data_IF_476137401732
#
_entry.id   IF_476137401732
#
_cell.length_a   1.000
_cell.length_b   1.000
_cell.length_c   1.000
_cell.angle_alpha   90.00
_cell.angle_beta   90.00
_cell.angle_gamma   90.00
#
_symmetry.space_group_name_H-M   'P 1'
#
loop_
_entity.id
_entity.type
_entity.pdbx_description
1 polymer ?
#
# COMPACT_ATOMS: atom_id res chain seq x y z
N UNK A 1 0.27 -13.60 35.55
CA UNK A 1 0.35 -13.20 33.90
C UNK A 1 1.32 -11.75 34.15
N UNK A 2 2.27 -11.39 33.19
CA UNK A 2 3.31 -10.03 32.86
C UNK A 2 3.01 -9.52 31.84
N UNK A 3 2.31 -10.06 30.29
CA UNK A 3 1.87 -9.52 29.31
C UNK A 3 0.69 -10.49 29.25
N UNK A 4 0.18 -9.16 27.87
CA UNK A 4 -1.14 -9.34 27.46
C UNK A 4 -1.37 -8.89 25.84
N UNK A 5 -1.70 -9.44 24.39
CA UNK A 5 -1.97 -9.41 23.47
C UNK A 5 -3.31 -8.59 23.08
N UNK A 6 -3.04 -7.63 22.66
CA UNK A 6 -4.46 -6.66 21.99
C UNK A 6 -4.56 -7.17 20.51
N UNK A 7 -5.78 -7.21 20.65
CA UNK A 7 -6.91 -7.43 19.64
C UNK A 7 -7.78 -6.32 19.20
N UNK A 8 -7.33 -5.67 18.42
CA UNK A 8 -8.43 -4.49 18.00
C UNK A 8 -9.07 -4.81 16.33
N UNK A 9 -10.05 -4.94 16.20
CA UNK A 9 -10.55 -4.83 14.85
C UNK A 9 -11.56 -3.99 14.62
N UNK A 10 -11.84 -3.30 13.43
CA UNK A 10 -12.64 -2.59 13.10
C UNK A 10 -13.76 -2.75 12.65
N UNK A 11 -14.77 -2.69 13.49
CA UNK A 11 -16.32 -2.60 13.01
C UNK A 11 -16.46 -2.19 11.40
N UNK A 12 -17.06 -3.33 10.49
CA UNK A 12 -17.34 -2.73 8.90
C UNK A 12 -16.60 -1.91 8.55
N UNK A 13 -15.10 -2.26 8.59
CA UNK A 13 -13.92 -1.05 8.33
C UNK A 13 -14.34 -0.32 6.77
N UNK A 14 -15.00 -1.18 5.56
CA UNK A 14 -15.06 -0.86 4.13
C UNK A 14 -16.17 0.04 4.23
N UNK A 15 -17.28 -0.20 5.01
CA UNK A 15 -18.52 0.68 4.69
C UNK A 15 -18.29 1.84 5.84
N UNK A 16 -17.49 1.91 6.94
CA UNK A 16 -17.18 2.80 7.55
C UNK A 16 -16.16 3.90 6.34
N UNK A 17 -15.16 3.36 6.03
CA UNK A 17 -14.34 4.44 4.92
C UNK A 17 -15.61 4.62 3.72
N UNK A 18 -16.44 3.86 3.08
CA UNK A 18 -17.31 4.33 2.34
C UNK A 18 -18.14 5.15 2.68
N UNK A 19 -18.35 5.57 4.06
CA UNK A 19 -19.31 6.90 4.32
C UNK A 19 -18.62 8.08 4.48
N UNK A 20 -16.84 8.32 4.43
CA UNK A 20 -15.98 9.26 4.33
C UNK A 20 -15.97 9.97 2.74
N UNK A 21 -15.83 11.26 2.83
CA UNK A 21 -15.92 11.75 1.62
C UNK A 21 -14.72 10.92 0.40
N UNK A 22 -15.49 10.67 -0.86
CA UNK A 22 -14.84 9.92 -1.38
C UNK A 22 -14.40 10.71 -3.21
N UNK A 23 -13.55 9.99 -3.35
CA UNK A 23 -13.15 11.10 -5.03
C UNK A 23 -14.45 10.68 -5.91
N UNK A 24 -15.26 11.12 -6.96
CA UNK A 24 -15.74 11.02 -8.08
C UNK A 24 -15.52 11.14 -9.27
N UNK A 25 -14.52 12.02 -9.39
CA UNK A 25 -13.65 11.75 -10.49
C UNK A 25 -12.51 12.62 -10.96
N UNK A 26 -11.23 12.39 -11.74
CA UNK A 26 -10.21 12.69 -11.62
C UNK A 26 -10.30 14.12 -12.66
N UNK A 27 -9.88 15.41 -12.23
CA UNK A 27 -9.90 16.24 -12.94
C UNK A 27 -8.28 16.73 -13.96
N UNK A 28 -7.59 16.00 -13.58
CA UNK A 28 -6.10 16.21 -14.50
C UNK A 28 -4.92 16.28 -13.67
N UNK A 29 -3.68 16.26 -14.26
CA UNK A 29 -2.55 16.81 -13.79
C UNK A 29 -2.66 18.05 -13.06
N UNK A 30 -1.92 18.09 -12.23
CA UNK A 30 -1.95 19.78 -11.75
C UNK A 30 -0.05 20.60 -11.67
N UNK A 31 0.44 20.88 -11.81
CA UNK A 31 1.68 21.67 -12.02
C UNK A 31 2.65 21.34 -10.68
N UNK A 32 4.03 21.33 -10.34
CA UNK A 32 4.21 21.32 -9.54
C UNK A 32 4.00 22.75 -7.98
N UNK A 33 4.60 23.59 -9.45
CA UNK A 33 4.09 25.08 -8.82
C UNK A 33 2.63 25.15 -7.80
N UNK A 34 1.75 24.54 -8.48
CA UNK A 34 0.48 24.65 -8.07
C UNK A 34 -0.33 23.68 -7.17
N UNK A 35 0.96 22.72 -6.15
CA UNK A 35 0.34 22.06 -5.78
C UNK A 35 0.03 22.69 -3.98
N UNK A 36 -0.92 22.82 -3.35
CA UNK A 36 -1.15 23.29 -2.29
C UNK A 36 -0.60 22.68 -1.22
N UNK A 37 0.21 23.18 0.01
CA UNK A 37 0.32 22.44 1.55
C UNK A 37 -0.69 21.66 1.86
N UNK A 38 0.22 20.15 1.43
CA UNK A 38 -0.82 19.02 1.54
C UNK A 38 -1.35 18.45 3.15
N UNK A 39 -0.55 19.24 3.86
CA UNK A 39 -1.10 19.04 5.35
C UNK A 39 -1.72 19.93 5.93
N UNK A 40 -2.21 21.02 5.11
CA UNK A 40 -3.35 21.98 4.94
C UNK A 40 -4.78 21.97 4.50
N UNK A 41 -4.34 20.48 3.83
CA UNK A 41 -6.06 20.44 2.91
C UNK A 41 -7.19 19.27 3.81
N UNK A 42 -8.40 19.48 4.01
CA UNK A 42 -9.19 19.15 5.22
C UNK A 42 -9.54 17.75 4.51
N UNK A 43 -9.73 16.31 5.56
CA UNK A 43 -10.28 15.37 4.56
C UNK A 43 -12.20 15.41 3.66
N UNK A 44 -12.59 17.11 4.33
CA UNK A 44 -13.86 17.26 3.76
C UNK A 44 -14.06 17.86 2.40
N UNK A 45 -12.74 18.38 1.41
CA UNK A 45 -12.63 19.29 0.86
C UNK A 45 -13.29 18.84 -0.54
N UNK A 46 -14.11 19.27 -1.44
CA UNK A 46 -14.43 18.96 -2.41
C UNK A 46 -13.49 18.50 -3.71
N UNK A 47 -12.27 19.61 -3.44
CA UNK A 47 -10.78 18.98 -4.39
C UNK A 47 -9.79 18.16 -3.31
N UNK A 48 -9.94 17.15 -3.57
CA UNK A 48 -8.71 16.34 -3.30
C UNK A 48 -7.42 16.20 -4.08
N UNK A 49 -6.21 15.66 -3.86
CA UNK A 49 -5.08 15.43 -4.30
C UNK A 49 -4.00 14.05 -4.29
N UNK A 50 -4.37 13.45 -5.14
CA UNK A 50 -3.20 12.26 -5.56
C UNK A 50 -1.78 12.62 -5.74
N UNK A 51 -0.89 12.21 -4.49
CA UNK A 51 0.90 12.39 -4.56
C UNK A 51 1.20 11.50 -5.49
N UNK A 52 1.66 11.41 -7.01
CA UNK A 52 2.76 10.53 -7.39
C UNK A 52 4.32 10.94 -7.32
N UNK A 53 4.87 10.29 -5.98
CA UNK A 53 6.24 10.52 -5.39
C UNK A 53 6.83 9.24 -5.58
N UNK A 54 8.37 9.50 -5.79
CA UNK A 54 9.49 9.01 -5.47
C UNK A 54 10.04 8.55 -3.72
N UNK A 55 9.57 7.51 -3.26
CA UNK A 55 10.18 7.81 -2.30
C UNK A 55 11.14 6.75 -1.28
N UNK A 56 11.99 7.21 -0.82
CA UNK A 56 13.32 6.67 -0.42
C UNK A 56 13.03 6.38 0.76
N UNK A 57 13.46 5.41 1.66
CA UNK A 57 13.78 5.44 2.90
C UNK A 57 14.71 5.46 3.71
N UNK A 58 14.83 6.31 4.29
CA UNK A 58 16.24 6.72 5.18
C UNK A 58 16.65 5.74 6.14
N UNK A 59 17.88 5.13 6.02
CA UNK A 59 18.24 4.10 7.24
C UNK A 59 18.41 3.93 8.82
N UNK A 60 18.51 5.63 9.00
CA UNK A 60 18.04 5.91 10.31
C UNK A 60 16.48 5.74 10.64
N UNK A 61 15.54 5.76 10.14
CA UNK A 61 14.27 5.41 10.00
C UNK A 61 13.67 3.90 10.46
N UNK A 62 14.84 2.99 10.23
CA UNK A 62 14.43 1.35 9.58
C UNK A 62 14.00 1.07 11.21
N UNK A 63 14.46 1.24 12.44
CA UNK A 63 14.25 0.95 13.26
C UNK A 63 12.63 1.78 13.99
N UNK A 64 12.33 2.69 13.27
CA UNK A 64 10.90 3.15 13.45
C UNK A 64 9.85 2.54 12.59
N UNK A 65 10.32 1.97 12.11
CA UNK A 65 9.14 1.26 11.13
C UNK A 65 9.26 -0.28 10.95
N UNK A 66 10.15 -0.79 12.10
CA UNK A 66 10.35 -1.88 12.26
C UNK A 66 8.96 -3.10 12.38
N UNK A 67 8.19 -2.31 13.18
CA UNK A 67 6.21 -2.68 13.08
C UNK A 67 5.54 -2.91 12.23
N UNK A 68 5.78 -1.27 11.18
CA UNK A 68 5.14 -1.31 10.32
C UNK A 68 5.99 -0.87 9.27
N UNK A 69 6.21 -1.91 7.75
CA UNK A 69 7.12 -1.28 6.64
C UNK A 69 6.35 -0.03 6.04
N UNK A 70 7.18 1.17 5.66
CA UNK A 70 6.52 2.07 5.30
C UNK A 70 6.04 2.12 3.44
N UNK A 71 6.83 1.01 2.90
CA UNK A 71 6.19 0.81 1.73
C UNK A 71 6.46 -0.24 1.05
N UNK A 72 5.41 -0.94 0.12
CA UNK A 72 5.09 -2.25 -0.04
C UNK A 72 5.09 -1.83 -1.56
N UNK A 73 5.80 -3.04 -1.91
CA UNK A 73 6.12 -2.84 -4.02
C UNK A 73 5.20 -3.86 -4.01
N UNK A 74 4.61 -4.12 -5.16
CA UNK A 74 4.12 -5.14 -5.95
C UNK A 74 4.86 -5.77 -6.95
N UNK A 75 5.85 -6.66 -6.27
CA UNK A 75 6.97 -7.25 -6.65
C UNK A 75 6.64 -8.48 -7.29
N UNK A 76 7.02 -10.18 -8.48
CA UNK A 76 6.60 -10.74 -8.68
C UNK A 76 8.15 -11.43 -7.57
N UNK A 77 7.22 -12.24 -6.97
CA UNK A 77 8.44 -13.02 -5.77
C UNK A 77 9.25 -14.40 -7.14
N UNK A 78 10.19 -13.97 -7.16
CA UNK A 78 11.23 -14.72 -7.88
C UNK A 78 11.34 -16.13 -7.60
N UNK A 79 11.60 -17.02 -8.68
CA UNK A 79 12.07 -18.53 -7.99
C UNK A 79 12.97 -18.95 -7.14
N UNK A 80 13.81 -18.37 -7.20
CA UNK A 80 15.33 -18.29 -5.63
C UNK A 80 14.67 -18.07 -4.97
N UNK A 81 13.87 -17.17 -4.75
CA UNK A 81 13.35 -16.68 -3.11
C UNK A 81 12.39 -18.28 -2.30
N UNK A 82 11.70 -19.06 -3.43
CA UNK A 82 10.76 -19.82 -2.84
C UNK A 82 11.08 -20.80 -2.15
N UNK A 83 10.88 -21.20 -1.14
CA UNK A 83 11.20 -21.97 -0.21
C UNK A 83 10.85 -23.97 -0.81
N UNK A 84 11.35 -24.62 -0.28
CA UNK A 84 11.18 -26.30 -1.01
C UNK A 84 9.78 -26.76 -1.09
N UNK A 85 9.32 -25.87 -0.10
CA UNK A 85 7.40 -26.36 -0.02
C UNK A 85 6.62 -25.94 -0.81
N UNK A 86 7.03 -24.57 -1.35
CA UNK A 86 6.56 -23.44 -2.20
C UNK A 86 6.84 -24.26 -3.53
N UNK A 87 8.07 -24.35 -4.14
CA UNK A 87 8.57 -25.00 -5.11
C UNK A 87 8.02 -26.26 -5.39
N UNK A 88 7.45 -27.00 -4.70
CA UNK A 88 7.06 -28.40 -4.52
C UNK A 88 5.17 -27.86 -5.33
N UNK A 89 4.75 -26.85 -4.26
CA UNK A 89 3.59 -26.48 -5.01
C UNK A 89 2.94 -26.05 -6.35
N UNK A 90 4.20 -25.27 -6.52
CA UNK A 90 4.05 -24.09 -7.55
C UNK A 90 3.83 -25.73 -8.82
N UNK A 91 5.20 -26.41 -8.42
CA UNK A 91 4.97 -27.66 -9.38
C UNK A 91 3.65 -28.49 -9.87
N UNK A 92 3.28 -28.65 -8.47
CA UNK A 92 2.56 -29.82 -8.09
C UNK A 92 0.80 -29.23 -8.85
N UNK A 93 1.35 -27.84 -8.92
CA UNK A 93 -0.45 -27.08 -9.29
C UNK A 93 -0.86 -26.79 -10.45
N UNK A 94 0.78 -27.00 -11.54
CA UNK A 94 1.07 -26.25 -12.85
C UNK A 94 0.74 -25.14 -12.88
N UNK A 95 0.59 -24.24 -11.40
CA UNK A 95 0.46 -22.49 -11.31
C UNK A 95 1.34 -22.14 -12.86
N UNK A 96 1.32 -22.08 -13.98
CA UNK A 96 1.96 -21.89 -15.32
C UNK A 96 2.06 -20.22 -14.56
N UNK A 97 3.15 -19.81 -15.59
CA UNK A 97 3.67 -18.44 -15.33
C UNK A 97 2.61 -17.23 -15.79
N UNK A 98 2.00 -16.91 -14.27
CA UNK A 98 0.97 -15.88 -14.61
C UNK A 98 1.73 -14.75 -14.72
N UNK A 99 1.62 -13.96 -16.13
CA UNK A 99 2.10 -13.06 -15.93
C UNK A 99 0.70 -11.92 -15.47
N UNK A 100 1.21 -11.48 -13.99
CA UNK A 100 0.36 -10.42 -13.61
C UNK A 100 0.88 -9.09 -14.20
N UNK A 101 0.24 -8.43 -15.10
CA UNK A 101 0.00 -6.95 -15.52
C UNK A 101 1.56 -6.40 -15.71
N UNK A 102 2.46 -6.59 -16.62
CA UNK A 102 3.42 -5.64 -16.85
C UNK A 102 2.70 -4.16 -17.30
N UNK A 103 3.26 -3.31 -15.95
CA UNK A 103 2.66 -1.61 -16.73
C UNK A 103 3.19 -1.69 -18.22
N UNK A 104 2.11 -0.83 -18.47
CA UNK A 104 2.06 -0.14 -20.05
C UNK A 104 2.20 1.52 -19.83
#
# INVERSE_FOLDING_TARGET
PKSWIMYEDMNALYSGAMTQNMPTEILGKVSPEEIPNIQSITPDTEIGYMLEVDLEAPVHLHDFFADYSLTLEKQIVPENWLSLYNKRLVNDKEVGNGNMCSER
#
